data_IF_166679949286
#
_entry.id   IF_166679949286
#
_cell.length_a   1.000
_cell.length_b   1.000
_cell.length_c   1.000
_cell.angle_alpha   90.00
_cell.angle_beta   90.00
_cell.angle_gamma   90.00
#
_symmetry.space_group_name_H-M   'P 1'
#
loop_
_entity.id
_entity.type
_entity.pdbx_description
1 polymer ?
#
# COMPACT_ATOMS: atom_id res chain seq x y z
N UNK A 1 30.86 -0.34 27.28
CA UNK A 1 31.28 0.07 26.41
C UNK A 1 30.25 -0.22 24.99
N UNK A 2 29.63 1.22 25.06
CA UNK A 2 28.32 1.09 24.62
C UNK A 2 28.62 1.25 22.86
N UNK A 3 28.55 0.32 21.99
CA UNK A 3 28.21 0.33 20.12
C UNK A 3 27.26 0.90 20.02
N UNK A 4 27.19 2.09 19.87
CA UNK A 4 25.63 2.86 19.57
C UNK A 4 26.08 2.62 17.75
N UNK A 5 24.58 1.50 17.79
CA UNK A 5 24.13 1.30 16.79
C UNK A 5 24.17 2.22 15.58
N UNK A 6 25.00 2.16 14.86
CA UNK A 6 25.01 3.56 13.72
C UNK A 6 23.42 3.38 12.91
N UNK A 7 22.91 4.45 12.94
CA UNK A 7 21.20 4.69 12.18
C UNK A 7 22.11 4.40 10.62
N UNK A 8 21.91 3.25 10.42
CA UNK A 8 22.07 2.83 8.46
C UNK A 8 20.76 3.18 8.30
N UNK A 9 20.17 3.99 7.58
CA UNK A 9 18.93 4.23 6.63
C UNK A 9 18.79 2.71 5.96
N UNK A 10 18.13 2.38 6.42
CA UNK A 10 17.46 0.78 5.46
C UNK A 10 16.83 0.68 4.18
N UNK A 11 16.62 1.93 3.83
CA UNK A 11 16.35 2.59 2.59
C UNK A 11 16.75 3.40 2.09
N UNK A 12 17.61 3.78 0.56
CA UNK A 12 17.79 4.71 0.21
C UNK A 12 16.91 5.84 -0.35
N UNK A 13 16.97 7.32 -0.38
CA UNK A 13 16.39 8.24 -0.35
C UNK A 13 15.69 7.71 -1.81
N UNK A 14 16.33 7.09 -2.80
CA UNK A 14 15.40 7.01 -3.92
C UNK A 14 14.54 6.32 -3.59
N UNK A 15 14.93 5.04 -2.85
CA UNK A 15 13.41 3.65 -2.44
C UNK A 15 12.75 4.68 -1.46
N UNK A 16 13.00 5.46 -0.66
CA UNK A 16 12.18 6.19 0.13
C UNK A 16 10.74 7.43 -0.64
N UNK A 17 11.41 7.53 -1.59
CA UNK A 17 10.87 8.25 -2.81
C UNK A 17 9.83 7.68 -3.75
N UNK A 18 10.49 6.32 -3.92
CA UNK A 18 8.84 5.15 -5.01
C UNK A 18 8.41 4.87 -3.94
N UNK A 19 8.54 4.70 -2.67
CA UNK A 19 7.58 4.09 -1.42
C UNK A 19 6.65 6.01 -1.26
N UNK A 20 6.56 6.68 -1.47
CA UNK A 20 5.89 7.97 -1.22
C UNK A 20 5.24 7.68 -2.40
N UNK A 21 6.07 7.93 -3.86
CA UNK A 21 5.10 8.18 -5.06
C UNK A 21 4.11 7.09 -5.40
N UNK A 22 4.51 5.97 -5.00
CA UNK A 22 3.88 5.18 -5.38
C UNK A 22 2.95 4.75 -3.55
N UNK A 23 2.69 5.62 -2.96
CA UNK A 23 1.41 5.64 -1.92
C UNK A 23 0.63 6.62 -2.20
N UNK A 24 0.88 7.95 -3.26
CA UNK A 24 0.20 9.09 -3.56
C UNK A 24 -0.42 8.38 -4.75
N UNK A 25 -0.32 7.62 -5.73
CA UNK A 25 -0.61 7.45 -6.90
C UNK A 25 -1.16 5.76 -6.64
N UNK A 26 -1.84 5.24 -5.35
CA UNK A 26 -2.24 3.93 -5.08
C UNK A 26 -3.55 4.04 -4.81
N UNK A 27 -4.32 5.08 -4.33
CA UNK A 27 -5.70 4.94 -4.41
C UNK A 27 -6.18 5.55 -5.85
N UNK A 28 -5.72 6.06 -6.88
CA UNK A 28 -5.81 5.76 -8.20
C UNK A 28 -5.49 4.36 -8.77
N UNK A 29 -4.59 4.07 -8.91
CA UNK A 29 -4.41 2.59 -9.13
C UNK A 29 -5.24 1.64 -8.45
N UNK A 30 -5.94 1.19 -7.71
CA UNK A 30 -6.73 0.62 -6.70
C UNK A 30 -8.16 0.66 -7.21
N UNK A 31 -8.79 1.80 -7.69
CA UNK A 31 -9.93 2.05 -8.11
C UNK A 31 -10.06 2.00 -9.14
N UNK A 32 -8.87 2.14 -10.39
CA UNK A 32 -8.86 1.46 -11.64
C UNK A 32 -9.19 -0.27 -11.99
N UNK A 33 -7.85 -0.73 -10.56
CA UNK A 33 -7.81 -2.03 -11.13
C UNK A 33 -9.66 -2.73 -10.17
N UNK A 34 -9.95 -1.92 -9.56
CA UNK A 34 -11.72 -2.14 -9.12
C UNK A 34 -12.52 -2.42 -10.09
N UNK A 35 -12.39 -1.08 -10.81
CA UNK A 35 -13.93 -0.67 -11.75
C UNK A 35 -12.97 -1.60 -12.83
N UNK A 36 -12.09 -1.99 -13.32
CA UNK A 36 -11.81 -3.15 -14.39
C UNK A 36 -12.56 -4.40 -14.08
N UNK A 37 -12.45 -4.74 -12.58
CA UNK A 37 -13.37 -6.55 -12.02
C UNK A 37 -14.32 -6.39 -12.22
N UNK A 38 -15.14 -5.40 -11.64
CA UNK A 38 -16.38 -4.95 -11.94
C UNK A 38 -17.12 -5.30 -13.04
N UNK A 39 -16.65 -4.20 -14.11
CA UNK A 39 -17.18 -4.34 -15.47
C UNK A 39 -16.54 -5.10 -16.26
N UNK A 40 -15.90 -6.61 -15.97
CA UNK A 40 -15.26 -7.75 -16.42
C UNK A 40 -17.06 -8.56 -16.70
N UNK A 41 -16.62 -8.77 -17.97
CA UNK A 41 -17.80 -9.87 -18.38
C UNK A 41 -17.36 -11.04 -18.62
N UNK A 42 -17.87 -11.82 -17.25
CA UNK A 42 -17.58 -13.35 -17.35
C UNK A 42 -18.58 -14.03 -17.53
N UNK A 43 -18.84 -14.74 -18.52
CA UNK A 43 -19.59 -16.11 -18.81
C UNK A 43 -19.98 -17.07 -17.88
N UNK A 44 -18.69 -17.40 -16.73
CA UNK A 44 -18.83 -18.04 -15.93
C UNK A 44 -19.91 -17.45 -14.24
N UNK A 45 -20.91 -18.05 -14.04
CA UNK A 45 -21.47 -17.07 -12.68
C UNK A 45 -20.88 -16.74 -11.56
N UNK A 46 -20.04 -17.86 -11.35
CA UNK A 46 -19.22 -18.09 -10.18
C UNK A 46 -17.73 -17.26 -10.40
N UNK A 47 -17.37 -17.53 -11.55
CA UNK A 47 -16.25 -15.81 -12.12
C UNK A 47 -16.38 -15.02 -11.52
N UNK A 48 -17.62 -14.29 -12.26
CA UNK A 48 -18.08 -13.19 -12.23
C UNK A 48 -18.39 -12.98 -10.43
N UNK A 49 -18.89 -13.57 -9.76
CA UNK A 49 -19.35 -13.41 -8.67
C UNK A 49 -18.12 -12.58 -7.90
N UNK A 50 -17.13 -14.17 -7.82
CA UNK A 50 -15.62 -13.75 -7.40
C UNK A 50 -15.08 -12.27 -7.86
N UNK A 51 -15.03 -12.13 -9.23
CA UNK A 51 -15.12 -10.73 -9.86
C UNK A 51 -15.02 -9.77 -9.50
N UNK A 52 -16.61 -9.40 -9.32
CA UNK A 52 -17.33 -8.09 -9.16
C UNK A 52 -17.42 -8.40 -7.20
N UNK A 53 -17.19 -9.05 -6.43
CA UNK A 53 -17.47 -9.37 -4.89
C UNK A 53 -16.09 -9.48 -4.57
N UNK A 54 -15.44 -10.77 -4.37
CA UNK A 54 -15.11 -11.22 -3.72
C UNK A 54 -13.29 -10.65 -3.65
N UNK A 55 -13.29 -10.34 -4.78
CA UNK A 55 -11.82 -9.79 -5.31
C UNK A 55 -11.61 -8.14 -4.79
N UNK A 56 -12.91 -7.96 -5.25
CA UNK A 56 -12.88 -6.53 -4.60
C UNK A 56 -13.02 -6.00 -3.00
N UNK A 57 -13.53 -7.06 -2.22
CA UNK A 57 -13.71 -6.63 -0.71
C UNK A 57 -12.07 -7.11 -0.60
N UNK A 58 -11.42 -7.95 -0.38
CA UNK A 58 -10.22 -8.58 -0.43
C UNK A 58 -9.06 -7.45 -0.34
N UNK A 59 -9.16 -6.93 -2.15
CA UNK A 59 -8.35 -6.16 -2.49
C UNK A 59 -8.55 -4.75 -1.39
N UNK A 60 -9.81 -3.99 -1.24
CA UNK A 60 -9.91 -3.45 -0.35
C UNK A 60 -9.24 -3.09 0.82
N UNK A 61 -9.42 -4.36 2.08
CA UNK A 61 -9.22 -4.29 3.22
C UNK A 61 -7.64 -4.38 3.03
N UNK A 62 -6.73 -5.12 2.27
CA UNK A 62 -5.21 -4.95 1.57
C UNK A 62 -5.07 -3.19 1.48
N UNK A 63 -5.73 -2.92 1.08
CA UNK A 63 -5.48 -1.24 0.80
C UNK A 63 -5.60 -0.38 1.76
N UNK A 64 -6.39 -0.46 2.95
CA UNK A 64 -6.85 -0.46 4.48
C UNK A 64 -5.48 -0.88 4.72
N UNK A 65 -4.96 -1.95 4.99
CA UNK A 65 -3.74 -2.27 6.04
C UNK A 65 -2.20 -1.61 5.20
N UNK A 66 -2.14 -1.06 3.94
CA UNK A 66 -1.51 -0.27 3.26
C UNK A 66 -1.87 0.92 3.73
N UNK A 67 -2.71 1.34 3.98
CA UNK A 67 -2.69 2.80 4.35
C UNK A 67 -2.75 2.95 6.12
N UNK A 68 -2.89 2.25 6.49
CA UNK A 68 -2.17 2.15 8.38
C UNK A 68 -1.25 2.46 8.62
N UNK A 69 -0.21 1.44 7.40
CA UNK A 69 1.02 1.40 7.85
C UNK A 69 2.08 2.43 7.61
N UNK A 70 1.31 3.54 6.52
CA UNK A 70 1.94 4.62 5.86
C UNK A 70 1.30 6.00 6.74
N UNK A 71 0.04 5.60 7.45
CA UNK A 71 -0.15 6.86 8.27
C UNK A 71 0.86 6.32 9.72
N UNK A 72 0.47 5.57 10.41
CA UNK A 72 1.77 4.94 11.39
C UNK A 72 3.24 5.46 11.24
N UNK A 73 3.38 4.89 10.12
CA UNK A 73 5.21 5.09 9.86
C UNK A 73 4.75 5.91 8.08
N UNK A 74 5.64 7.41 7.89
CA UNK A 74 5.16 7.83 6.83
C UNK A 74 6.29 6.96 6.32
N UNK A 75 6.64 7.71 4.29
CA UNK A 75 7.84 6.87 3.89
C UNK A 75 8.70 7.86 4.27
N UNK A 76 8.49 9.00 4.67
CA UNK A 76 9.23 10.70 4.59
C UNK A 76 9.89 10.98 5.76
N UNK A 77 9.54 10.46 6.71
CA UNK A 77 9.95 10.15 8.15
C UNK A 77 11.13 9.45 8.00
N UNK A 78 12.40 10.53 8.25
CA UNK A 78 13.37 10.21 8.95
C UNK A 78 13.07 10.08 10.40
N UNK A 79 14.22 9.15 10.82
CA UNK A 79 14.31 8.60 11.74
C UNK A 79 14.45 9.35 13.69
N UNK A 80 13.68 10.24 13.59
CA UNK A 80 14.18 11.09 14.72
C UNK A 80 12.46 11.66 15.21
N UNK A 81 11.39 11.45 15.34
CA UNK A 81 10.14 11.59 15.59
C UNK A 81 9.51 10.57 17.03
N UNK A 82 10.38 9.63 17.07
CA UNK A 82 10.25 8.96 18.23
C UNK A 82 10.58 8.74 19.38
N UNK A 83 10.54 10.79 19.97
CA UNK A 83 10.69 10.94 21.27
C UNK A 83 9.28 10.91 22.28
N UNK A 84 8.43 10.04 22.43
CA UNK A 84 7.61 10.29 23.54
C UNK A 84 7.53 9.46 24.14
#
# INVERSE_FOLDING_TARGET
MTDEGAGSMYFSDDALKQLADGYAAFGGKLNTLLEKYILLDLRNPRAREFAQQGFPRRLKVMARCISNVFEAIPPERNRTALAR
#
